data_IF_547777450765
#
_entry.id   IF_547777450765
#
_cell.length_a   1.000
_cell.length_b   1.000
_cell.length_c   1.000
_cell.angle_alpha   90.00
_cell.angle_beta   90.00
_cell.angle_gamma   90.00
#
_symmetry.space_group_name_H-M   'P 1'
#
loop_
_entity.id
_entity.type
_entity.pdbx_description
1 polymer ?
#
# COMPACT_ATOMS: atom_id res chain seq x y z
N UNK A 1 9.39 -60.08 -16.01
CA UNK A 1 10.64 -60.10 -14.75
C UNK A 1 11.19 -59.45 -15.49
N UNK A 2 12.33 -58.13 -14.91
CA UNK A 2 12.14 -57.78 -13.82
C UNK A 2 12.82 -56.23 -14.21
N UNK A 3 12.24 -55.18 -13.66
CA UNK A 3 12.41 -53.75 -12.91
C UNK A 3 13.27 -53.08 -14.19
N UNK A 4 13.77 -51.74 -14.74
CA UNK A 4 13.98 -50.59 -13.03
C UNK A 4 14.31 -49.35 -13.92
N UNK A 5 12.99 -48.50 -13.61
CA UNK A 5 13.18 -46.75 -13.48
C UNK A 5 14.22 -46.20 -14.87
N UNK A 6 13.48 -45.40 -15.06
CA UNK A 6 14.35 -44.03 -15.94
C UNK A 6 13.44 -43.00 -16.16
N UNK A 7 12.26 -43.03 -15.50
CA UNK A 7 11.21 -41.41 -15.84
C UNK A 7 12.32 -40.63 -14.48
N UNK A 8 13.03 -39.83 -15.67
CA UNK A 8 14.05 -39.10 -15.07
C UNK A 8 12.85 -37.42 -15.65
N UNK A 9 11.86 -37.32 -14.43
CA UNK A 9 11.16 -36.36 -13.91
C UNK A 9 11.96 -35.40 -14.04
N UNK A 10 12.69 -34.20 -15.04
CA UNK A 10 13.01 -32.95 -15.11
C UNK A 10 11.68 -31.98 -14.00
N UNK A 11 11.51 -32.10 -12.83
CA UNK A 11 10.83 -31.23 -11.97
C UNK A 11 12.06 -29.92 -12.29
N UNK A 12 11.80 -28.84 -13.35
CA UNK A 12 11.86 -27.64 -13.68
C UNK A 12 11.41 -26.93 -12.29
N UNK A 13 11.84 -26.68 -11.31
CA UNK A 13 11.89 -25.63 -10.24
C UNK A 13 11.71 -24.24 -10.78
N UNK A 14 10.15 -24.23 -11.23
CA UNK A 14 9.73 -22.46 -11.90
C UNK A 14 10.05 -22.21 -10.15
N UNK A 15 10.99 -21.59 -10.51
CA UNK A 15 11.28 -20.42 -9.57
C UNK A 15 10.40 -19.09 -9.70
N UNK A 16 9.29 -19.20 -9.22
CA UNK A 16 8.19 -18.03 -9.08
C UNK A 16 8.59 -17.38 -8.86
N UNK A 17 10.10 -16.68 -9.12
CA UNK A 17 11.25 -15.07 -8.70
C UNK A 17 9.81 -14.09 -8.45
N UNK A 18 9.63 -13.87 -7.76
CA UNK A 18 8.29 -12.90 -7.36
C UNK A 18 9.05 -11.41 -8.17
N UNK A 19 9.34 -10.91 -9.08
CA UNK A 19 9.41 -9.99 -9.72
C UNK A 19 9.26 -8.74 -9.37
N UNK A 20 10.78 -8.59 -8.60
CA UNK A 20 11.36 -7.19 -7.73
C UNK A 20 11.08 -5.74 -9.02
N UNK A 21 9.79 -5.21 -8.36
CA UNK A 21 9.93 -3.98 -9.52
C UNK A 21 10.81 -3.12 -9.63
N UNK A 22 12.02 -3.33 -10.61
CA UNK A 22 12.73 -2.11 -10.85
C UNK A 22 12.79 -0.54 -10.47
N UNK A 23 13.74 0.17 -10.69
CA UNK A 23 13.77 1.62 -10.29
C UNK A 23 12.82 2.22 -11.47
N UNK A 24 11.65 2.81 -11.26
CA UNK A 24 10.95 3.25 -12.69
C UNK A 24 11.30 4.77 -12.59
N UNK A 25 11.94 5.29 -13.71
CA UNK A 25 11.51 6.94 -14.52
C UNK A 25 10.64 7.67 -14.10
N UNK A 26 10.56 8.59 -13.04
CA UNK A 26 9.52 9.00 -12.69
C UNK A 26 9.40 10.75 -13.56
N UNK A 27 8.48 11.22 -14.21
CA UNK A 27 8.94 12.84 -15.03
C UNK A 27 9.25 13.54 -13.57
N UNK A 28 9.82 14.58 -14.39
CA UNK A 28 10.38 15.84 -13.46
C UNK A 28 9.49 16.45 -13.10
N UNK A 29 9.31 16.76 -11.47
CA UNK A 29 8.02 17.46 -10.57
C UNK A 29 6.44 16.25 -10.70
N UNK A 30 6.63 14.90 -11.11
CA UNK A 30 5.81 14.50 -10.54
C UNK A 30 6.29 13.56 -9.12
N UNK A 31 5.17 13.39 -8.04
CA UNK A 31 5.96 13.07 -6.55
C UNK A 31 5.69 11.89 -6.13
N UNK A 32 4.76 11.20 -7.50
CA UNK A 32 4.25 10.13 -7.12
C UNK A 32 4.64 8.65 -8.12
N UNK A 33 4.86 7.75 -8.14
CA UNK A 33 5.30 6.89 -9.12
C UNK A 33 3.89 5.53 -9.26
N UNK A 34 2.83 5.81 -9.23
CA UNK A 34 2.16 4.82 -8.71
C UNK A 34 1.63 4.42 -10.37
N UNK A 35 1.40 5.17 -11.30
CA UNK A 35 1.10 5.04 -12.45
C UNK A 35 2.52 4.02 -13.11
N UNK A 36 3.62 4.81 -13.41
CA UNK A 36 4.33 4.12 -13.35
C UNK A 36 4.89 2.68 -13.48
N UNK A 37 4.55 2.94 -11.88
CA UNK A 37 4.52 1.17 -11.75
C UNK A 37 3.55 0.30 -11.80
N UNK A 38 2.06 0.92 -11.57
CA UNK A 38 0.81 0.06 -12.71
C UNK A 38 0.98 -0.40 -13.77
N UNK A 39 1.86 0.58 -14.61
CA UNK A 39 1.75 -0.13 -15.94
C UNK A 39 3.10 -1.10 -16.33
N UNK A 40 4.10 -0.95 -15.37
CA UNK A 40 4.75 -1.92 -15.55
C UNK A 40 4.30 -3.04 -15.07
N UNK A 41 3.76 -3.36 -13.85
CA UNK A 41 3.20 -4.47 -13.68
C UNK A 41 1.91 -4.96 -14.47
N UNK A 42 1.45 -4.26 -15.56
CA UNK A 42 0.28 -4.79 -16.35
C UNK A 42 0.67 -5.53 -17.88
N UNK A 43 2.37 -4.83 -17.55
CA UNK A 43 3.22 -5.38 -19.10
C UNK A 43 4.07 -6.49 -18.23
N UNK A 44 4.41 -6.53 -16.85
CA UNK A 44 5.76 -7.92 -16.51
C UNK A 44 5.33 -8.86 -15.51
N UNK A 45 3.88 -8.24 -14.78
CA UNK A 45 3.65 -9.31 -13.66
C UNK A 45 2.55 -10.06 -14.20
N UNK A 46 2.62 -11.42 -14.56
CA UNK A 46 1.31 -12.38 -14.64
C UNK A 46 0.19 -12.32 -13.59
N UNK A 47 -0.34 -12.37 -14.16
CA UNK A 47 -2.33 -12.40 -13.31
C UNK A 47 -2.53 -11.06 -12.87
N UNK A 48 -1.53 -9.99 -12.80
CA UNK A 48 -1.73 -9.13 -12.38
C UNK A 48 -2.60 -7.88 -13.50
N UNK A 49 -2.86 -8.23 -14.70
CA UNK A 49 -3.89 -7.44 -15.28
C UNK A 49 -5.11 -7.73 -15.43
N UNK A 50 -4.92 -9.38 -15.26
CA UNK A 50 -6.49 -10.15 -14.93
C UNK A 50 -6.85 -9.83 -13.56
N UNK A 51 -6.02 -10.03 -12.11
CA UNK A 51 -6.51 -9.21 -11.07
C UNK A 51 -6.96 -8.37 -11.19
N UNK A 52 -6.69 -7.25 -11.63
CA UNK A 52 -6.90 -6.05 -11.72
C UNK A 52 -8.34 -5.86 -12.71
N UNK A 53 -8.57 -6.17 -13.98
CA UNK A 53 -9.54 -6.05 -14.32
C UNK A 53 -10.90 -6.93 -13.63
N UNK A 54 -10.64 -8.27 -12.86
CA UNK A 54 -11.53 -8.77 -11.93
C UNK A 54 -12.14 -7.66 -10.66
N UNK A 55 -10.88 -7.04 -10.26
CA UNK A 55 -11.26 -5.91 -9.22
C UNK A 55 -11.95 -4.76 -10.07
N UNK A 56 -11.97 -4.49 -10.91
CA UNK A 56 -13.00 -3.23 -11.71
C UNK A 56 -14.23 -3.89 -11.78
N UNK A 57 -14.40 -4.88 -12.64
CA UNK A 57 -15.90 -5.95 -12.84
C UNK A 57 -16.45 -5.92 -11.41
N UNK A 58 -16.12 -6.15 -10.67
CA UNK A 58 -16.72 -6.02 -8.86
C UNK A 58 -17.19 -4.38 -8.79
N UNK A 59 -16.15 -3.64 -8.47
CA UNK A 59 -16.23 -2.17 -8.29
C UNK A 59 -17.57 -1.87 -9.48
N UNK A 60 -17.64 -2.12 -10.25
CA UNK A 60 -18.40 -1.39 -11.47
C UNK A 60 -19.81 -2.35 -11.44
N UNK A 61 -19.79 -3.38 -11.00
CA UNK A 61 -20.90 -4.30 -10.61
C UNK A 61 -21.28 -4.18 -9.56
N UNK A 62 -20.36 -3.53 -8.14
CA UNK A 62 -21.20 -3.38 -7.02
C UNK A 62 -21.65 -1.93 -7.11
N UNK A 63 -21.14 -0.87 -7.73
CA UNK A 63 -21.97 0.53 -8.36
C UNK A 63 -23.10 0.19 -8.95
N UNK A 64 -23.36 -0.33 -9.64
CA UNK A 64 -24.44 -0.49 -10.56
C UNK A 64 -25.58 -1.34 -9.70
N UNK A 65 -25.25 -1.80 -8.74
CA UNK A 65 -26.42 -3.36 -7.99
C UNK A 65 -26.54 -2.70 -7.04
N UNK A 66 -26.10 -1.01 -6.35
CA UNK A 66 -26.14 -0.52 -5.08
C UNK A 66 -26.22 1.26 -5.50
N UNK A 67 -27.12 1.67 -6.32
CA UNK A 67 -26.79 2.94 -6.29
C UNK A 67 -27.15 4.39 -5.47
N UNK A 68 -27.76 3.72 -4.66
CA UNK A 68 -27.69 4.53 -3.05
C UNK A 68 -27.48 4.04 -1.95
N UNK A 69 -26.06 3.29 -2.02
CA UNK A 69 -25.31 2.58 -0.92
C UNK A 69 -24.40 4.01 -0.12
N UNK A 70 -24.82 3.83 0.52
CA UNK A 70 -24.99 4.71 1.87
C UNK A 70 -23.95 3.82 3.44
N UNK A 71 -22.61 4.16 3.53
CA UNK A 71 -21.89 3.26 5.01
C UNK A 71 -22.48 3.94 5.94
N UNK A 72 -23.57 3.24 6.70
CA UNK A 72 -23.68 3.60 7.71
C UNK A 72 -23.08 3.47 8.86
N UNK A 73 -22.00 3.55 8.94
CA UNK A 73 -20.93 3.18 10.06
C UNK A 73 -19.36 3.63 10.02
N UNK A 74 -18.82 3.96 10.95
CA UNK A 74 -17.57 4.88 10.57
C UNK A 74 -17.00 3.19 10.48
N UNK A 75 -15.85 3.35 9.53
CA UNK A 75 -14.70 1.74 9.34
C UNK A 75 -13.67 2.37 9.87
N UNK A 76 -12.83 1.67 10.86
CA UNK A 76 -11.71 2.12 11.63
C UNK A 76 -10.86 0.70 10.82
N UNK A 77 -9.56 1.92 10.27
CA UNK A 77 -8.44 1.04 9.53
C UNK A 77 -7.27 1.17 10.63
N UNK A 78 -6.73 -0.36 11.18
CA UNK A 78 -5.65 0.22 12.15
C UNK A 78 -4.11 0.75 11.09
N UNK A 79 -3.30 0.94 11.17
CA UNK A 79 -2.37 1.31 11.02
C UNK A 79 -0.69 0.89 11.84
N UNK A 80 -0.11 0.76 11.03
CA UNK A 80 1.18 0.36 11.29
C UNK A 80 2.49 1.24 10.46
N UNK A 81 3.05 2.06 11.28
CA UNK A 81 4.05 2.47 10.74
C UNK A 81 5.56 2.24 11.06
N UNK A 82 6.25 1.61 9.73
CA UNK A 82 7.57 1.24 9.36
C UNK A 82 8.14 2.86 9.17
N UNK A 83 9.14 3.07 10.26
CA UNK A 83 10.17 3.85 9.82
C UNK A 83 11.26 3.15 9.52
N UNK A 84 11.70 3.88 8.44
CA UNK A 84 12.87 2.93 8.38
C UNK A 84 14.04 3.91 7.75
N UNK A 85 15.26 4.35 9.01
CA UNK A 85 15.80 5.12 8.90
C UNK A 85 17.40 4.71 9.24
N UNK A 86 18.63 5.85 9.00
CA UNK A 86 19.85 5.51 9.98
C UNK A 86 19.49 5.28 11.63
N UNK A 87 20.53 4.84 11.86
CA UNK A 87 19.99 5.17 13.51
C UNK A 87 20.41 6.59 14.18
N UNK A 88 21.26 7.38 13.40
CA UNK A 88 21.29 8.89 14.21
C UNK A 88 20.10 10.03 13.51
N UNK A 89 19.36 9.20 12.56
CA UNK A 89 17.87 9.59 11.88
C UNK A 89 16.69 9.47 13.21
N UNK A 90 17.08 8.18 13.86
CA UNK A 90 15.68 7.50 14.25
C UNK A 90 15.96 8.51 15.91
N UNK A 91 17.03 8.89 16.12
CA UNK A 91 17.32 9.42 17.56
C UNK A 91 16.94 10.73 17.46
N UNK A 92 16.24 11.42 16.16
CA UNK A 92 15.64 12.90 15.79
C UNK A 92 14.30 12.79 15.23
N UNK A 93 13.87 11.73 14.84
CA UNK A 93 12.68 11.75 14.05
C UNK A 93 11.28 10.86 15.61
N UNK A 94 10.92 11.49 16.30
CA UNK A 94 9.51 11.59 16.57
C UNK A 94 8.40 10.87 16.81
N UNK A 95 8.01 9.98 17.12
CA UNK A 95 6.78 8.92 17.46
C UNK A 95 5.32 10.27 16.72
N UNK A 96 5.54 11.73 17.10
CA UNK A 96 4.55 12.39 17.33
C UNK A 96 4.20 12.78 15.70
N UNK A 97 5.72 12.41 14.94
CA UNK A 97 5.20 12.65 13.54
C UNK A 97 4.36 11.76 13.23
N UNK A 98 4.13 10.73 13.52
CA UNK A 98 3.40 9.28 13.32
C UNK A 98 2.24 9.52 13.60
N UNK A 99 1.75 10.55 14.91
CA UNK A 99 0.46 10.83 15.03
C UNK A 99 -0.15 11.70 14.77
N UNK A 100 0.82 12.54 14.50
CA UNK A 100 0.43 13.81 13.36
C UNK A 100 -0.29 13.54 12.02
N UNK A 101 0.12 12.78 11.52
CA UNK A 101 0.14 11.67 10.27
C UNK A 101 -1.65 11.20 10.23
N UNK A 102 -1.46 10.50 11.40
CA UNK A 102 -3.29 9.73 11.32
C UNK A 102 -4.22 11.11 11.67
N UNK A 103 -3.73 12.09 11.96
CA UNK A 103 -4.70 13.28 12.65
C UNK A 103 -4.71 13.88 11.18
N UNK A 104 -4.06 14.27 10.39
CA UNK A 104 -4.33 15.21 8.95
C UNK A 104 -4.50 13.88 8.10
N UNK A 105 -4.53 11.84 8.18
CA UNK A 105 -5.52 11.10 7.80
C UNK A 105 -7.12 11.70 7.90
N UNK A 106 -7.43 11.47 9.36
CA UNK A 106 -8.82 11.84 9.70
C UNK A 106 -9.53 13.01 9.10
N UNK A 107 -8.63 14.06 9.26
CA UNK A 107 -9.40 15.46 8.59
C UNK A 107 -9.47 15.50 7.21
N UNK A 108 -8.37 14.86 6.27
CA UNK A 108 -8.94 14.73 4.83
C UNK A 108 -10.00 13.74 4.65
N UNK A 109 -10.00 12.97 5.21
CA UNK A 109 -11.08 11.59 5.14
C UNK A 109 -12.51 11.79 5.27
N UNK A 110 -12.31 12.65 6.15
CA UNK A 110 -13.62 13.25 7.28
C UNK A 110 -13.68 14.54 6.05
N UNK A 111 -13.13 15.26 5.31
CA UNK A 111 -13.52 16.11 4.40
C UNK A 111 -13.62 17.41 5.49
N UNK A 112 -12.67 17.07 6.50
CA UNK A 112 -12.87 18.36 7.27
C UNK A 112 -11.34 19.17 6.81
N UNK A 113 -10.61 18.94 5.80
CA UNK A 113 -9.09 19.48 5.48
C UNK A 113 -9.82 21.15 5.10
N UNK A 114 -8.84 21.67 4.71
CA UNK A 114 -9.05 22.87 4.70
C UNK A 114 -8.03 23.14 3.42
N UNK A 115 -8.41 23.14 2.57
CA UNK A 115 -7.70 23.19 1.27
C UNK A 115 -7.07 24.22 0.93
N UNK A 116 -5.71 24.23 0.77
CA UNK A 116 -4.95 25.69 0.00
C UNK A 116 -4.73 25.79 -0.67
N UNK A 117 -5.07 25.18 -1.89
CA UNK A 117 -5.13 24.83 -3.82
C UNK A 117 -6.81 25.02 -4.41
N UNK A 118 -7.01 26.31 -4.59
CA UNK A 118 -8.36 26.65 -5.53
C UNK A 118 -9.55 26.19 -4.89
N UNK A 119 -10.24 27.04 -4.54
CA UNK A 119 -11.59 26.87 -3.76
C UNK A 119 -12.89 26.06 -4.60
N UNK A 120 -12.35 24.57 -4.03
CA UNK A 120 -13.41 23.50 -4.66
C UNK A 120 -15.19 23.66 -4.25
N UNK A 121 -16.16 23.00 -4.73
CA UNK A 121 -17.57 23.39 -4.30
C UNK A 121 -17.37 22.47 -3.05
N UNK A 122 -17.99 23.13 -2.31
CA UNK A 122 -18.39 22.33 -0.99
C UNK A 122 -19.43 21.35 -1.06
N UNK A 123 -20.17 20.90 -2.46
CA UNK A 123 -20.31 19.95 -2.82
C UNK A 123 -19.61 18.78 -3.41
N UNK A 124 -18.61 18.94 -3.62
CA UNK A 124 -17.42 17.64 -3.36
C UNK A 124 -16.36 17.35 -2.71
N UNK A 125 -17.06 18.05 -1.37
CA UNK A 125 -16.02 17.66 -0.14
C UNK A 125 -17.43 15.94 0.40
N UNK A 126 -16.80 15.18 0.71
CA UNK A 126 -17.12 13.93 1.13
C UNK A 126 -16.51 13.55 2.47
N UNK A 127 -17.58 13.29 3.46
CA UNK A 127 -16.99 12.23 4.87
C UNK A 127 -16.92 10.81 4.16
N UNK A 128 -15.69 10.48 4.30
CA UNK A 128 -15.71 8.81 3.45
C UNK A 128 -15.89 7.71 4.50
N UNK A 129 -16.23 7.99 5.67
CA UNK A 129 -16.67 7.31 7.09
C UNK A 129 -15.05 6.48 7.70
N UNK A 130 -14.39 7.32 6.60
CA UNK A 130 -13.12 6.14 7.53
C UNK A 130 -12.62 6.72 8.47
N UNK A 131 -11.82 5.68 9.42
CA UNK A 131 -11.31 6.59 10.75
C UNK A 131 -9.75 6.31 10.68
N UNK A 132 -8.91 6.31 11.23
CA UNK A 132 -7.78 5.39 11.53
C UNK A 132 -7.05 5.92 12.86
N UNK A 133 -6.58 4.72 12.51
CA UNK A 133 -5.77 4.47 14.54
C UNK A 133 -4.66 3.67 14.60
N UNK A 134 -3.84 3.97 15.11
CA UNK A 134 -2.52 3.44 15.51
C UNK A 134 -3.02 1.58 16.10
N UNK A 135 -2.04 0.87 15.40
CA UNK A 135 -2.62 -0.48 15.51
C UNK A 135 -2.10 -0.80 17.24
N UNK A 136 -3.05 -1.51 18.17
CA UNK A 136 -2.43 -1.89 19.30
C UNK A 136 -2.52 -3.30 19.28
N UNK A 137 -2.44 -4.15 18.26
CA UNK A 137 -2.03 -5.46 19.19
C UNK A 137 -1.91 -5.97 17.39
N UNK A 138 -0.17 -7.05 17.48
CA UNK A 138 0.64 -7.40 16.22
C UNK A 138 0.26 -8.58 15.40
N UNK A 139 0.47 -8.93 14.25
CA UNK A 139 -0.28 -10.12 13.84
C UNK A 139 0.46 -11.14 14.68
N UNK A 140 1.17 -11.23 15.79
CA UNK A 140 1.43 -12.57 17.01
C UNK A 140 0.27 -12.71 18.00
N UNK A 141 -0.55 -11.24 17.86
CA UNK A 141 -1.75 -11.15 19.18
C UNK A 141 -1.06 -10.22 20.59
N UNK A 142 0.16 -9.34 20.41
CA UNK A 142 0.71 -8.78 21.47
C UNK A 142 0.64 -7.82 21.06
N UNK A 143 0.45 -6.67 22.43
CA UNK A 143 0.66 -5.16 22.51
C UNK A 143 1.32 -4.95 21.54
N UNK A 144 1.32 -4.04 20.92
CA UNK A 144 2.32 -2.82 19.77
C UNK A 144 1.59 -1.53 19.96
N UNK A 145 2.83 -0.36 19.65
CA UNK A 145 2.41 0.38 19.89
C UNK A 145 2.00 1.49 17.99
N UNK A 146 2.19 0.24 17.44
CA UNK A 146 1.87 0.09 15.43
C UNK A 146 2.89 1.64 15.28
N UNK A 147 4.15 1.31 15.66
CA UNK A 147 5.50 1.90 15.95
C UNK A 147 6.30 1.52 15.49
N UNK A 148 6.88 0.71 14.54
CA UNK A 148 8.23 -0.39 13.89
C UNK A 148 9.26 0.72 13.39
N UNK A 149 10.86 0.52 14.08
CA UNK A 149 11.48 1.26 13.31
C UNK A 149 12.93 0.16 13.00
N UNK A 150 13.17 0.29 11.68
CA UNK A 150 14.03 -0.52 11.19
C UNK A 150 15.58 0.29 10.71
N UNK A 151 16.76 0.23 11.29
CA UNK A 151 17.80 0.61 11.11
C UNK A 151 18.15 0.08 9.37
N UNK A 152 18.37 1.45 8.67
CA UNK A 152 19.12 1.44 7.40
C UNK A 152 19.39 2.06 6.87
N UNK A 153 20.93 2.02 6.43
CA UNK A 153 22.48 2.75 5.63
C UNK A 153 22.47 2.50 4.52
N UNK A 154 21.58 2.08 3.79
CA UNK A 154 21.92 1.70 2.27
C UNK A 154 21.99 2.75 1.69
N UNK A 155 21.66 3.13 0.30
CA UNK A 155 21.43 4.43 -0.58
C UNK A 155 20.22 4.68 -0.42
N UNK A 156 19.57 5.90 -1.21
CA UNK A 156 18.33 6.57 -0.90
C UNK A 156 17.39 5.64 -1.72
N UNK A 157 15.86 5.64 -1.05
CA UNK A 157 14.92 4.71 -1.98
C UNK A 157 14.46 5.58 -2.87
N UNK A 158 14.19 4.25 -4.33
CA UNK A 158 13.54 4.79 -5.34
C UNK A 158 12.48 4.14 -5.60
N UNK A 159 11.95 4.16 -6.30
CA UNK A 159 10.24 3.36 -7.10
C UNK A 159 10.29 1.85 -6.93
N UNK A 160 11.37 1.28 -6.57
CA UNK A 160 11.45 0.38 -6.53
C UNK A 160 11.12 -0.41 -5.24
N UNK A 161 10.60 -1.28 -5.23
CA UNK A 161 9.89 -2.11 -3.66
C UNK A 161 11.39 -2.56 -2.45
N UNK A 162 12.28 -1.83 -2.52
CA UNK A 162 13.45 -2.44 -1.82
C UNK A 162 13.17 -1.83 -0.05
N UNK A 163 12.18 -1.04 -0.28
CA UNK A 163 11.89 -0.57 1.56
C UNK A 163 11.16 -1.37 2.07
N UNK A 164 10.73 -2.28 1.42
CA UNK A 164 9.45 -3.09 1.93
C UNK A 164 9.88 -4.47 2.05
N UNK A 165 11.33 -4.95 1.95
CA UNK A 165 12.19 -5.89 2.61
C UNK A 165 12.93 -5.96 3.15
#
# INVERSE_FOLDING_TARGET
>A
MKYLLLLAVFFQILAVSGQHIPNLPVAPGKRCATDEIHQWRLANEPGYAEAYQQLQDYVNKFVAEHPNYDPKAVVTVPVVFHIVLSPAQHATFPDSRCIEQIDVLNQDYAGLNTHSIDPFPASMKANTELQFCLATIDPSGQPTSGIERRDYSGSAWGTNSGVKY
#
